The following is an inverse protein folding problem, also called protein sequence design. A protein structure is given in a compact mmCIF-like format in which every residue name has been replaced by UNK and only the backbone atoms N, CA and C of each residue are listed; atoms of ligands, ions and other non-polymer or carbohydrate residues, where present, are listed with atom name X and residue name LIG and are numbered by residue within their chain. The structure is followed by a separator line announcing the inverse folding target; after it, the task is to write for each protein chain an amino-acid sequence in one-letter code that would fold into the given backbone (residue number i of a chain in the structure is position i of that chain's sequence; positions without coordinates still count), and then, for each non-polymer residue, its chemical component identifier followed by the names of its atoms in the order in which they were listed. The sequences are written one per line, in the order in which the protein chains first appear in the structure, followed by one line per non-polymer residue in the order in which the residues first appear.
data_IF_194499841253
#
_entry.id   IF_194499841253
#
_cell.length_a   1.000
_cell.length_b   1.000
_cell.length_c   1.000
_cell.angle_alpha   90.00
_cell.angle_beta   90.00
_cell.angle_gamma   90.00
#
_symmetry.space_group_name_H-M   'P 1'
#
loop_
_entity.id
_entity.type
_entity.pdbx_description
1 polymer ?
#
# COMPACT_ATOMS: atom_id res chain seq x y z
N UNK A 1 9.97 4.47 1.04
CA UNK A 1 8.43 4.89 0.76
C UNK A 1 8.14 5.79 2.12
N UNK A 2 8.58 7.44 2.72
CA UNK A 2 8.18 8.30 3.39
C UNK A 2 6.84 8.63 3.29
N UNK A 3 6.06 9.35 4.32
CA UNK A 3 4.87 10.19 4.11
C UNK A 3 5.03 11.37 3.01
N UNK A 4 5.78 12.17 2.11
CA UNK A 4 6.03 12.56 1.57
C UNK A 4 5.32 12.20 0.50
N UNK A 5 6.38 10.83 -0.24
CA UNK A 5 5.33 9.95 -1.28
C UNK A 5 4.33 9.70 -1.28
N UNK A 6 3.26 9.05 -0.11
CA UNK A 6 2.22 8.77 0.23
C UNK A 6 1.33 10.32 -0.21
N UNK A 7 1.69 11.46 0.22
CA UNK A 7 0.90 12.46 0.02
C UNK A 7 1.10 13.06 -1.44
N UNK A 8 2.32 12.73 -2.25
CA UNK A 8 2.23 12.99 -3.83
C UNK A 8 1.53 12.11 -4.57
N UNK A 9 1.35 10.79 -4.15
CA UNK A 9 0.44 9.93 -4.35
C UNK A 9 -1.14 10.33 -4.61
N UNK A 10 -1.46 10.68 -3.11
CA UNK A 10 -2.53 11.93 -2.66
C UNK A 10 -2.92 12.32 -4.27
N UNK A 11 -2.12 13.58 -4.41
CA UNK A 11 -2.44 14.72 -5.07
C UNK A 11 -2.63 13.97 -6.65
N UNK A 12 -2.85 12.66 -7.04
CA UNK A 12 -2.87 12.21 -8.64
C UNK A 12 -4.60 11.68 -8.05
N UNK A 13 -5.13 12.21 -7.09
CA UNK A 13 -6.49 11.61 -6.80
C UNK A 13 -7.59 13.05 -6.74
N UNK A 14 -8.80 12.91 -7.45
CA UNK A 14 -9.34 14.15 -7.12
C UNK A 14 -10.06 14.46 -5.95
N UNK A 15 -10.25 13.12 -5.14
CA UNK A 15 -10.62 13.28 -3.62
C UNK A 15 -9.76 14.15 -2.56
N UNK A 16 -8.61 14.30 -2.84
CA UNK A 16 -7.58 14.39 -1.86
C UNK A 16 -7.50 16.32 -1.96
N UNK A 17 -7.85 16.57 -3.07
CA UNK A 17 -7.91 18.17 -3.31
C UNK A 17 -9.49 18.62 -2.20
N UNK A 18 -10.25 17.82 -1.96
CA UNK A 18 -11.37 17.54 -1.23
C UNK A 18 -11.66 18.02 0.21
N UNK A 19 -10.79 17.10 0.81
CA UNK A 19 -10.19 16.72 1.91
C UNK A 19 -9.78 17.87 2.68
N UNK A 20 -9.54 18.25 3.86
CA UNK A 20 -9.10 18.93 4.68
C UNK A 20 -7.60 18.81 5.37
N UNK A 21 -7.12 19.68 5.53
CA UNK A 21 -5.35 19.07 5.88
C UNK A 21 -5.78 18.24 6.81
N UNK A 22 -6.64 18.58 7.76
CA UNK A 22 -6.09 17.02 8.98
C UNK A 22 -6.72 15.30 8.33
N UNK A 23 -7.77 16.16 7.84
CA UNK A 23 -7.95 14.71 6.95
C UNK A 23 -6.77 13.90 6.05
N UNK A 24 -6.00 14.75 5.16
CA UNK A 24 -5.16 14.39 4.60
C UNK A 24 -4.02 13.81 5.42
N UNK A 25 -3.68 14.46 6.84
CA UNK A 25 -2.19 13.90 7.37
C UNK A 25 -2.90 13.07 8.06
N UNK A 26 -4.46 12.56 8.88
CA UNK A 26 -4.89 11.16 9.20
C UNK A 26 -4.86 10.17 8.06
N UNK A 27 -5.35 10.26 6.75
CA UNK A 27 -5.23 9.41 5.31
C UNK A 27 -3.90 8.80 5.22
N UNK A 28 -2.95 10.16 4.83
CA UNK A 28 -1.45 9.65 4.69
C UNK A 28 -1.02 8.85 5.81
N UNK A 29 -1.17 9.28 6.99
CA UNK A 29 -0.62 8.67 8.04
C UNK A 29 -0.60 6.51 8.46
N UNK A 30 -2.22 6.54 8.01
CA UNK A 30 -3.11 5.60 8.48
C UNK A 30 -2.66 4.15 6.99
N UNK A 31 -2.44 4.92 5.77
CA UNK A 31 -1.97 4.18 4.68
C UNK A 31 -0.49 4.38 3.99
N UNK A 32 -0.12 4.92 5.03
CA UNK A 32 1.46 4.86 4.66
C UNK A 32 2.14 3.59 4.61
N UNK A 33 2.13 2.56 5.40
CA UNK A 33 2.71 1.35 5.94
C UNK A 33 2.10 0.45 4.47
N UNK A 34 0.66 0.17 4.51
CA UNK A 34 -0.03 -0.58 2.96
C UNK A 34 0.38 0.19 2.07
N UNK A 35 0.30 1.36 1.71
CA UNK A 35 1.17 1.93 0.05
C UNK A 35 2.48 1.26 0.43
N UNK A 36 3.60 1.47 1.28
CA UNK A 36 4.97 0.83 1.01
C UNK A 36 4.77 -0.38 0.63
N UNK A 37 3.74 -1.49 1.22
CA UNK A 37 3.59 -2.58 0.87
C UNK A 37 3.42 -3.14 -0.04
N UNK A 38 2.32 -2.22 -0.87
CA UNK A 38 1.72 -2.84 -2.19
C UNK A 38 2.69 -2.29 -3.22
N UNK A 39 3.30 -1.14 -3.03
CA UNK A 39 4.00 -0.65 -4.32
C UNK A 39 5.62 -1.50 -3.98
N UNK A 40 6.37 -1.78 -2.92
CA UNK A 40 7.75 -2.09 -2.85
C UNK A 40 7.12 -3.61 -3.40
N UNK A 41 5.93 -4.74 -2.55
CA UNK A 41 5.73 -5.55 -3.03
C UNK A 41 5.63 -6.78 -5.03
N UNK A 42 4.96 -4.93 -5.51
CA UNK A 42 4.67 -5.16 -6.92
C UNK A 42 6.16 -4.94 -7.81
N UNK A 43 6.79 -4.59 -7.17
CA UNK A 43 7.82 -4.05 -8.00
C UNK A 43 9.05 -4.93 -7.68
N UNK A 44 9.15 -5.90 -6.41
CA UNK A 44 9.52 -7.10 -6.57
C UNK A 44 9.62 -7.81 -7.15
N UNK A 45 8.07 -8.27 -7.50
CA UNK A 45 7.54 -9.14 -8.45
C UNK A 45 8.55 -9.36 -10.11
N UNK A 46 8.11 -7.63 -10.31
CA UNK A 46 8.71 -7.45 -11.55
C UNK A 46 10.10 -7.55 -11.28
N UNK A 47 11.05 -7.71 -10.65
CA UNK A 47 12.39 -8.07 -10.46
C UNK A 47 12.67 -9.09 -10.45
N UNK A 48 11.51 -10.26 -10.18
CA UNK A 48 12.30 -11.56 -10.39
C UNK A 48 12.30 -12.15 -8.66
N UNK A 49 11.57 -11.13 -7.60
CA UNK A 49 12.10 -11.47 -6.10
C UNK A 49 10.90 -11.81 -5.36
N UNK A 50 11.07 -12.49 -4.45
CA UNK A 50 10.18 -13.47 -3.64
C UNK A 50 9.94 -13.15 -2.45
N UNK A 51 10.82 -11.78 -1.82
CA UNK A 51 10.65 -11.21 -0.46
C UNK A 51 10.67 -9.76 -1.29
N UNK A 52 10.15 -8.84 0.18
CA UNK A 52 10.21 -7.34 -0.38
C UNK A 52 11.53 -7.20 -0.67
N UNK A 53 11.46 -6.42 -1.95
CA UNK A 53 13.19 -5.85 -2.58
C UNK A 53 12.48 -4.39 -3.02
N UNK A 54 13.60 -3.26 -2.54
CA UNK A 54 13.33 -1.89 -3.04
C UNK A 54 13.89 -2.00 -4.30
N UNK A 55 13.63 -0.65 -4.98
CA UNK A 55 14.29 -0.43 -6.38
C UNK A 55 15.83 -0.53 -6.31
N UNK A 56 16.53 0.02 -5.68
CA UNK A 56 17.66 0.34 -5.08
C UNK A 56 18.44 -1.38 -4.96
N UNK A 57 17.52 -2.09 -4.78
CA UNK A 57 17.89 -3.38 -4.55
C UNK A 57 17.87 -3.90 -3.23
N UNK A 58 18.17 -3.12 -2.00
CA UNK A 58 17.92 -3.70 -0.69
C UNK A 58 17.08 -4.88 -0.43
N UNK A 59 17.07 -5.69 0.19
CA UNK A 59 16.11 -6.77 0.82
C UNK A 59 15.54 -6.01 2.64
N UNK A 60 14.63 -5.64 2.93
CA UNK A 60 14.79 -4.91 4.46
C UNK A 60 14.89 -5.92 5.34
N UNK A 61 14.51 -7.50 5.07
CA UNK A 61 14.37 -8.57 5.56
C UNK A 61 15.55 -9.02 6.48
N UNK A 62 16.89 -8.46 4.88
CA UNK A 62 18.34 -8.91 5.31
C UNK A 62 18.89 -8.32 6.46
N UNK A 63 18.47 -6.73 6.21
CA UNK A 63 19.05 -5.64 7.40
C UNK A 63 18.50 -5.95 8.71
N UNK A 64 16.77 -5.99 9.04
CA UNK A 64 16.49 -6.52 9.81
C UNK A 64 16.70 -8.09 10.76
N UNK A 65 17.49 -9.39 10.02
CA UNK A 65 17.92 -10.15 10.51
C UNK A 65 18.99 -9.88 10.97
N UNK A 66 20.07 -8.80 10.77
CA UNK A 66 21.39 -8.48 10.96
C UNK A 66 21.29 -7.47 12.03
N UNK A 67 19.94 -6.91 12.79
CA UNK A 67 19.31 -5.70 13.42
C UNK A 67 19.49 -6.17 14.78
N UNK A 68 19.89 -4.92 15.65
CA UNK A 68 19.03 -5.48 17.25
C UNK A 68 18.02 -6.27 17.55
N UNK A 69 17.02 -6.54 16.92
CA UNK A 69 15.97 -7.45 16.82
C UNK A 69 16.09 -8.52 16.27
N UNK A 70 17.26 -9.17 16.19
CA UNK A 70 17.11 -10.99 15.60
C UNK A 70 17.38 -11.54 16.64
N UNK A 71 17.36 -11.33 18.14
CA UNK A 71 16.85 -11.92 18.94
C UNK A 71 15.51 -11.91 19.56
N UNK A 72 14.51 -11.13 19.30
CA UNK A 72 13.31 -10.60 19.62
C UNK A 72 12.77 -11.33 18.68
N UNK A 73 11.88 -12.75 19.22
CA UNK A 73 10.95 -13.34 18.27
C UNK A 73 9.64 -12.57 17.86
N UNK A 74 9.23 -11.61 18.32
CA UNK A 74 7.44 -10.74 18.11
C UNK A 74 8.18 -9.98 16.60
N UNK A 75 9.51 -9.41 17.45
CA UNK A 75 10.11 -8.11 16.32
C UNK A 75 10.21 -9.02 14.80
N UNK A 76 11.09 -10.33 15.01
CA UNK A 76 11.11 -11.17 13.70
C UNK A 76 10.38 -11.74 13.26
N UNK A 77 9.08 -11.94 14.01
CA UNK A 77 7.57 -12.80 13.30
C UNK A 77 6.75 -11.60 12.56
N UNK A 78 7.14 -9.76 13.13
CA UNK A 78 6.73 -9.06 12.23
C UNK A 78 7.61 -8.70 11.08
N UNK A 79 8.81 -8.42 11.07
CA UNK A 79 9.43 -8.43 9.59
C UNK A 79 8.93 -9.58 8.81
N UNK A 80 9.57 -10.44 9.39
CA UNK A 80 8.55 -11.86 8.66
C UNK A 80 7.35 -11.86 7.75
N UNK A 81 6.61 -11.42 8.56
CA UNK A 81 5.32 -11.10 7.92
C UNK A 81 4.98 -9.91 7.01
N UNK A 82 5.41 -8.22 6.77
CA UNK A 82 5.55 -7.80 6.08
C UNK A 82 6.69 -8.07 5.39
N UNK A 83 7.76 -8.40 5.29
CA UNK A 83 8.81 -8.76 4.29
C UNK A 83 9.00 -9.49 3.32
N UNK A 84 8.31 -11.27 3.83
CA UNK A 84 8.33 -12.06 3.26
C UNK A 84 7.20 -12.37 2.98
N UNK A 85 6.05 -12.43 3.90
CA UNK A 85 4.95 -13.27 3.83
C UNK A 85 3.70 -12.01 3.06
N UNK A 86 4.01 -10.63 3.01
CA UNK A 86 2.80 -9.89 2.14
C UNK A 86 3.16 -10.02 0.91
N UNK A 87 3.98 -10.01 0.27
CA UNK A 87 4.51 -10.16 -1.16
C UNK A 87 3.80 -11.39 -1.77
N UNK A 88 3.39 -12.77 -1.36
CA UNK A 88 3.31 -13.99 -1.64
C UNK A 88 1.67 -14.16 -2.24
N UNK A 89 0.96 -12.80 -2.23
CA UNK A 89 0.13 -12.75 -2.73
C UNK A 89 0.10 -11.87 -4.10
N UNK A 90 1.39 -10.84 -4.44
CA UNK A 90 1.70 -10.55 -5.77
C UNK A 90 2.48 -11.17 -6.57
N UNK A 91 3.29 -12.42 -5.73
CA UNK A 91 3.86 -13.67 -6.27
C UNK A 91 2.92 -14.37 -7.40
N UNK A 92 1.53 -14.55 -6.33
CA UNK A 92 1.13 -15.40 -7.00
C UNK A 92 0.34 -14.88 -8.16
N UNK A 93 -0.11 -13.61 -7.97
CA UNK A 93 -1.32 -13.29 -8.81
C UNK A 93 -0.92 -12.54 -10.05
N UNK A 94 0.74 -12.17 -10.09
CA UNK A 94 1.56 -11.49 -10.78
C UNK A 94 0.84 -10.24 -11.46
N UNK A 95 0.46 -9.29 -10.59
CA UNK A 95 -0.23 -7.95 -11.53
C UNK A 95 0.05 -7.56 -12.53
N UNK A 96 -0.78 -7.45 -13.32
CA UNK A 96 -0.30 -6.11 -14.25
C UNK A 96 -0.18 -4.69 -13.86
N UNK A 97 0.20 -3.72 -14.95
CA UNK A 97 0.13 -2.27 -14.36
C UNK A 97 -1.24 -1.78 -13.98
N UNK A 98 -2.52 -2.39 -14.64
CA UNK A 98 -3.54 -1.83 -14.54
C UNK A 98 -4.34 -2.19 -13.10
N UNK A 99 -4.14 -3.46 -13.09
CA UNK A 99 -4.68 -4.38 -11.63
C UNK A 99 -4.11 -3.03 -10.28
N UNK A 100 -2.82 -3.23 -10.48
CA UNK A 100 -1.91 -2.29 -9.70
C UNK A 100 -2.24 -0.74 -9.00
N UNK A 101 -2.61 -0.33 -10.13
CA UNK A 101 -2.84 1.35 -9.94
C UNK A 101 -4.40 1.28 -9.64
N UNK A 102 -5.43 0.27 -9.82
CA UNK A 102 -6.72 0.31 -9.30
C UNK A 102 -6.77 -0.07 -7.95
N UNK A 103 -5.71 -1.35 -7.36
CA UNK A 103 -5.61 -1.40 -6.10
C UNK A 103 -4.92 -0.62 -5.35
N UNK A 104 -4.06 0.40 -5.75
CA UNK A 104 -3.77 1.72 -5.27
C UNK A 104 -4.79 2.73 -5.15
N UNK A 105 -5.24 2.81 -6.02
CA UNK A 105 -6.36 3.82 -5.56
C UNK A 105 -7.54 3.33 -4.55
N UNK A 106 -7.99 2.24 -4.48
CA UNK A 106 -8.56 1.17 -3.43
C UNK A 106 -7.97 1.34 -2.15
N UNK A 107 -6.79 1.08 -1.74
CA UNK A 107 -6.13 1.52 -0.25
C UNK A 107 -5.67 2.88 -0.17
N UNK A 108 -5.61 3.59 -1.41
CA UNK A 108 -5.91 5.33 -1.28
C UNK A 108 -7.39 5.67 -0.57
N UNK A 109 -8.25 5.30 -1.06
CA UNK A 109 -9.55 5.70 -0.81
C UNK A 109 -9.81 4.83 0.97
N UNK A 110 -8.85 4.72 1.55
CA UNK A 110 -9.49 3.90 2.86
C UNK A 110 -10.06 4.29 3.79
N UNK A 111 -11.41 4.33 3.67
CA UNK A 111 -11.93 5.46 4.73
C UNK A 111 -12.21 5.24 6.40
N UNK A 112 -11.49 3.89 6.89
CA UNK A 112 -11.98 3.76 7.81
C UNK A 112 -10.53 3.90 8.59
N UNK A 113 -10.39 5.08 8.40
CA UNK A 113 -8.69 5.65 9.42
C UNK A 113 -8.97 6.01 10.10
N UNK A 114 -8.36 6.13 11.67
CA UNK A 114 -8.73 7.06 12.83
C UNK A 114 -8.25 8.72 12.61
N UNK A 115 -9.07 9.32 13.00
CA UNK A 115 -8.73 10.80 12.69
C UNK A 115 -9.42 11.58 11.67
N UNK A 116 -10.04 10.27 10.52
CA UNK A 116 -10.84 10.65 9.47
C UNK A 116 -12.64 11.25 10.06
N UNK A 117 -12.96 12.85 9.13
CA UNK A 117 -13.99 13.07 9.56
C UNK A 117 -15.22 12.76 9.26
N UNK A 118 -16.40 12.31 9.64
CA UNK A 118 -17.29 11.81 8.90
C UNK A 118 -17.46 12.14 7.63
N UNK A 119 -17.25 13.56 6.86
CA UNK A 119 -17.14 13.87 5.53
C UNK A 119 -16.01 13.35 4.60
N UNK A 120 -15.05 13.28 5.22
CA UNK A 120 -13.75 12.89 4.47
C UNK A 120 -14.08 11.11 4.10
N UNK A 121 -14.61 10.50 5.41
CA UNK A 121 -15.06 9.14 5.16
C UNK A 121 -16.49 8.90 4.05
N UNK A 122 -17.02 9.52 3.75
CA UNK A 122 -18.21 9.33 3.00
C UNK A 122 -17.71 9.83 1.49
N UNK A 123 -16.73 10.72 1.30
CA UNK A 123 -15.71 10.78 0.47
C UNK A 123 -14.89 9.76 -0.31
N UNK A 124 -14.00 9.54 0.51
CA UNK A 124 -13.05 8.16 0.33
C UNK A 124 -13.93 6.42 0.39
N UNK A 125 -15.37 6.92 0.71
CA UNK A 125 -16.30 5.40 0.56
C UNK A 125 -16.54 5.49 -1.09
N UNK A 126 -17.20 6.59 -1.54
CA UNK A 126 -17.35 6.81 -2.92
C UNK A 126 -16.40 6.30 -4.13
N UNK A 127 -15.02 6.85 -3.68
CA UNK A 127 -14.11 6.21 -4.36
C UNK A 127 -13.15 5.28 -4.79
N UNK A 128 -13.36 4.64 -3.10
CA UNK A 128 -13.25 3.13 -3.08
C UNK A 128 -14.12 2.16 -3.55
N UNK A 129 -15.61 2.66 -3.80
CA UNK A 129 -16.51 1.74 -4.07
C UNK A 129 -16.19 1.94 -5.82
N UNK A 130 -16.00 2.64 -6.54
CA UNK A 130 -15.79 3.34 -7.59
C UNK A 130 -14.37 2.36 -8.31
N UNK A 131 -13.44 2.60 -8.05
CA UNK A 131 -11.99 1.93 -8.09
C UNK A 131 -12.69 0.61 -8.15
N UNK A 132 -13.42 -0.29 -6.87
CA UNK A 132 -13.21 -1.70 -6.48
C UNK A 132 -14.71 -1.98 -7.73
N UNK A 133 -15.24 -1.25 -7.91
CA UNK A 133 -16.10 -1.79 -9.36
C UNK A 133 -15.37 -1.42 -10.34
N UNK A 134 -15.05 -0.69 -11.01
CA UNK A 134 -13.67 -0.71 -12.22
C UNK A 134 -12.76 -2.21 -12.31
N UNK A 135 -12.20 -2.55 -11.13
CA UNK A 135 -11.35 -3.49 -11.02
C UNK A 135 -12.21 -4.72 -11.15
N UNK A 136 -13.05 -4.48 -10.74
CA UNK A 136 -13.86 -5.98 -11.34
C UNK A 136 -14.46 -6.30 -12.33
N UNK A 137 -14.96 -5.25 -12.81
CA UNK A 137 -15.00 -5.00 -14.41
C UNK A 137 -14.11 -5.37 -15.21
N UNK A 138 -13.30 -4.91 -14.74
CA UNK A 138 -11.55 -5.42 -15.69
C UNK A 138 -10.92 -6.62 -15.66
N UNK A 139 -11.37 -7.13 -14.74
CA UNK A 139 -10.89 -8.55 -14.54
C UNK A 139 -12.10 -9.88 -15.16
N UNK A 140 -13.15 -8.93 -15.45
CA UNK A 140 -14.33 -9.80 -16.15
C UNK A 140 -14.18 -9.83 -17.80
N UNK A 141 -12.71 -8.79 -18.02
CA UNK A 141 -13.05 -8.70 -19.18
C UNK A 141 -11.67 -9.26 -20.09
N UNK A 142 -10.70 -9.79 -19.04
CA UNK A 142 -9.87 -10.64 -19.46
C UNK A 142 -10.43 -12.06 -19.28
#
# INVERSE_FOLDING_TARGET
MDLLFVFEIGKTFTVFYQLDNNDKIALCSNIAVPLFVLCNSFYSVQQNCDVLCTPDGVMPIKIFEDSFYKQNSVAMGMGDKLFCKAIQPFVRLNLINEEFVLIRAIIYSHMVSPGLSDQAQKLLYIEAEKYSALLMSFLQCE
#
